data_IF_241706612934
#
_entry.id   IF_241706612934
#
_cell.length_a   1.000
_cell.length_b   1.000
_cell.length_c   1.000
_cell.angle_alpha   90.00
_cell.angle_beta   90.00
_cell.angle_gamma   90.00
#
_symmetry.space_group_name_H-M   'P 1'
#
loop_
_entity.id
_entity.type
_entity.pdbx_description
1 polymer ?
#
# COMPACT_ATOMS: atom_id res chain seq x y z
N UNK A 1 -31.69 -19.60 41.59
CA UNK A 1 -31.07 -19.04 40.60
C UNK A 1 -30.01 -19.38 39.93
N UNK A 2 -30.23 -19.17 38.24
CA UNK A 2 -29.23 -19.80 37.82
C UNK A 2 -28.40 -18.47 37.62
N UNK A 3 -27.27 -18.87 38.10
CA UNK A 3 -26.05 -18.05 37.67
C UNK A 3 -26.25 -17.82 36.42
N UNK A 4 -25.68 -16.20 36.08
CA UNK A 4 -25.55 -15.90 35.05
C UNK A 4 -24.23 -16.37 34.27
N UNK A 5 -24.46 -16.81 33.35
CA UNK A 5 -23.01 -17.38 32.48
C UNK A 5 -21.97 -15.91 32.29
N UNK A 6 -20.62 -16.37 32.18
CA UNK A 6 -19.50 -15.57 32.30
C UNK A 6 -19.72 -14.67 30.94
N UNK A 7 -20.44 -15.18 30.18
CA UNK A 7 -20.74 -14.46 28.87
C UNK A 7 -21.43 -13.68 28.59
N UNK A 8 -23.28 -14.29 29.61
CA UNK A 8 -24.22 -13.19 30.21
C UNK A 8 -23.44 -12.18 30.59
N UNK A 9 -22.58 -11.92 31.54
CA UNK A 9 -22.28 -11.11 31.59
C UNK A 9 -21.13 -9.96 31.77
N UNK A 10 -20.39 -10.86 30.35
CA UNK A 10 -19.45 -10.24 29.42
C UNK A 10 -20.15 -9.04 28.89
N UNK A 11 -21.26 -9.90 27.65
CA UNK A 11 -22.33 -9.52 27.34
C UNK A 11 -22.91 -7.99 27.50
N UNK A 12 -23.59 -8.35 28.65
CA UNK A 12 -24.49 -6.98 29.69
C UNK A 12 -23.35 -6.14 29.69
N UNK A 13 -22.04 -6.08 30.32
CA UNK A 13 -21.27 -5.04 30.64
C UNK A 13 -20.56 -4.33 29.34
N UNK A 14 -20.71 -5.40 27.96
CA UNK A 14 -20.59 -4.16 27.05
C UNK A 14 -21.74 -3.37 26.61
N UNK A 15 -22.90 -4.43 26.48
CA UNK A 15 -24.27 -3.51 26.18
C UNK A 15 -24.11 -1.92 26.96
N UNK A 16 -24.05 -2.08 28.12
CA UNK A 16 -24.21 -0.82 29.21
C UNK A 16 -23.25 0.10 28.59
N UNK A 17 -22.32 -0.25 27.67
CA UNK A 17 -20.98 0.90 27.36
C UNK A 17 -21.81 1.84 26.89
N UNK A 18 -21.45 3.29 27.20
CA UNK A 18 -22.18 4.27 25.97
C UNK A 18 -21.51 4.27 24.54
N UNK A 19 -22.17 4.00 23.47
CA UNK A 19 -22.24 3.86 21.48
C UNK A 19 -21.52 5.58 22.02
N UNK A 20 -20.07 5.44 21.12
CA UNK A 20 -19.20 6.66 20.93
C UNK A 20 -20.17 7.41 19.88
N UNK A 21 -20.45 8.44 19.87
CA UNK A 21 -21.29 9.12 19.31
C UNK A 21 -20.55 9.39 17.89
N UNK A 22 -21.29 9.51 16.82
CA UNK A 22 -21.50 10.12 15.59
C UNK A 22 -20.36 10.87 15.13
N UNK A 23 -19.39 11.30 14.84
CA UNK A 23 -18.83 12.54 14.57
C UNK A 23 -19.78 13.05 13.43
N UNK A 24 -20.14 14.41 13.27
CA UNK A 24 -20.66 14.96 11.99
C UNK A 24 -19.43 15.00 11.18
N UNK A 25 -18.93 14.94 10.24
CA UNK A 25 -17.67 14.88 8.90
C UNK A 25 -18.18 16.60 8.15
N UNK A 26 -17.55 17.00 8.40
CA UNK A 26 -17.63 18.28 7.01
C UNK A 26 -17.64 17.56 6.03
N UNK A 27 -18.50 18.11 4.91
CA UNK A 27 -19.01 17.87 3.26
C UNK A 27 -17.38 17.34 2.92
N UNK A 28 -17.33 16.43 1.96
CA UNK A 28 -15.77 15.90 1.37
C UNK A 28 -16.16 16.63 0.14
N UNK A 29 -15.17 17.24 -0.31
CA UNK A 29 -14.89 18.54 -1.26
C UNK A 29 -13.37 18.22 -2.35
N UNK A 30 -13.74 18.11 -3.67
CA UNK A 30 -13.50 17.07 -4.52
C UNK A 30 -12.02 17.99 -4.72
N UNK A 31 -12.25 19.72 -4.67
CA UNK A 31 -11.03 20.48 -4.59
C UNK A 31 -9.85 20.02 -3.61
N UNK A 32 -9.79 19.29 -3.02
CA UNK A 32 -9.17 18.41 -1.83
C UNK A 32 -8.06 17.72 -2.16
N UNK A 33 -8.48 17.22 -3.56
CA UNK A 33 -7.35 16.47 -4.43
C UNK A 33 -6.26 16.75 -4.26
N UNK A 34 -4.88 15.96 -4.02
CA UNK A 34 -3.61 16.50 -3.89
C UNK A 34 -3.63 17.61 -3.38
N UNK A 35 -4.17 17.48 -2.59
CA UNK A 35 -3.83 19.61 -1.88
C UNK A 35 -3.14 19.52 -1.23
N UNK A 36 -2.58 18.37 -0.48
CA UNK A 36 -1.11 18.26 0.75
C UNK A 36 -0.20 17.35 0.40
N UNK A 37 -0.05 17.60 -1.81
CA UNK A 37 0.82 16.34 -2.25
C UNK A 37 1.94 17.68 -3.04
N UNK A 38 2.91 17.56 -3.37
CA UNK A 38 4.40 18.33 -3.67
C UNK A 38 4.15 17.65 -5.42
N UNK A 39 3.15 17.93 -5.26
CA UNK A 39 2.76 17.74 -6.99
C UNK A 39 3.28 18.19 -8.26
N UNK A 40 3.24 17.91 -9.33
CA UNK A 40 3.90 18.64 -10.62
C UNK A 40 3.61 20.20 -10.58
N UNK A 41 2.25 20.99 -10.19
CA UNK A 41 1.56 22.11 -10.45
C UNK A 41 2.23 22.69 -9.37
N UNK A 42 2.41 21.77 -7.97
CA UNK A 42 3.22 22.93 -6.98
C UNK A 42 4.46 22.72 -7.41
N UNK A 43 5.06 22.24 -7.88
CA UNK A 43 7.00 21.77 -8.31
C UNK A 43 6.92 23.28 -9.39
N UNK A 44 6.17 23.24 -10.25
CA UNK A 44 5.91 24.30 -11.42
C UNK A 44 6.20 25.66 -10.71
N UNK A 45 5.52 25.49 -9.79
CA UNK A 45 4.77 26.62 -8.96
C UNK A 45 5.90 27.48 -8.15
N UNK A 46 7.01 26.41 -7.41
CA UNK A 46 7.79 26.80 -6.56
C UNK A 46 9.30 26.94 -6.93
N UNK A 47 9.28 26.25 -7.91
CA UNK A 47 10.59 26.27 -8.22
C UNK A 47 10.50 26.63 -9.37
N UNK A 48 12.25 27.25 -9.80
CA UNK A 48 12.78 27.90 -11.12
C UNK A 48 12.77 26.84 -12.13
N UNK A 49 12.02 27.40 -13.27
CA UNK A 49 11.61 26.71 -14.14
C UNK A 49 12.62 25.62 -15.53
N UNK A 50 14.01 25.70 -14.84
CA UNK A 50 14.86 25.01 -15.45
C UNK A 50 15.04 24.04 -14.59
N UNK A 51 14.98 24.26 -13.04
CA UNK A 51 14.96 23.29 -11.80
C UNK A 51 13.81 22.04 -12.00
N UNK A 52 12.46 23.20 -12.33
CA UNK A 52 11.18 22.09 -12.32
C UNK A 52 11.39 21.09 -13.90
N UNK A 53 12.40 21.55 -14.69
CA UNK A 53 12.19 20.88 -15.90
C UNK A 53 12.99 19.79 -15.99
N UNK A 54 14.40 19.70 -15.15
CA UNK A 54 15.45 19.04 -14.74
C UNK A 54 14.75 17.37 -13.78
N UNK A 55 13.96 18.47 -13.05
CA UNK A 55 13.48 17.15 -11.82
C UNK A 55 12.21 16.64 -12.33
N UNK A 56 11.37 17.39 -13.57
CA UNK A 56 9.93 16.12 -13.85
C UNK A 56 11.01 15.17 -14.78
N UNK A 57 12.30 15.81 -15.40
CA UNK A 57 12.45 14.78 -16.29
C UNK A 57 13.11 13.53 -15.92
N UNK A 58 13.62 14.26 -14.80
CA UNK A 58 14.62 12.66 -13.69
C UNK A 58 12.94 11.54 -12.87
N UNK A 59 11.94 12.38 -12.71
CA UNK A 59 11.12 11.42 -12.38
C UNK A 59 10.41 10.51 -13.56
N UNK A 60 10.34 11.28 -14.83
CA UNK A 60 9.82 10.59 -15.65
C UNK A 60 10.59 9.62 -16.22
N UNK A 61 12.18 10.10 -16.41
CA UNK A 61 12.68 9.19 -16.99
C UNK A 61 13.48 7.79 -15.82
N UNK A 62 13.23 8.38 -14.67
CA UNK A 62 13.69 7.39 -13.41
C UNK A 62 15.05 7.21 -13.50
N UNK A 63 15.59 8.49 -13.53
CA UNK A 63 17.22 8.85 -13.86
C UNK A 63 17.90 8.99 -12.27
N UNK A 64 18.33 8.72 -12.32
CA UNK A 64 19.20 9.40 -10.80
C UNK A 64 19.18 10.75 -10.85
N UNK A 65 18.76 11.56 -9.35
CA UNK A 65 18.59 12.82 -8.76
C UNK A 65 19.90 13.61 -9.44
N UNK A 66 19.86 14.52 -9.86
CA UNK A 66 20.80 15.72 -10.28
C UNK A 66 21.26 15.87 -8.57
N UNK A 67 22.16 15.92 -7.73
CA UNK A 67 22.91 16.98 -6.81
C UNK A 67 22.75 18.37 -6.70
N UNK A 68 23.15 18.78 -7.96
CA UNK A 68 23.16 20.30 -8.09
C UNK A 68 21.81 20.56 -7.68
N UNK A 69 20.77 20.47 -8.34
CA UNK A 69 19.18 20.76 -8.15
C UNK A 69 18.54 21.04 -6.56
N UNK A 70 19.31 19.98 -5.91
CA UNK A 70 19.05 19.54 -4.32
C UNK A 70 18.69 20.89 -3.92
N UNK A 71 19.09 21.52 -3.68
CA UNK A 71 19.17 22.63 -2.63
C UNK A 71 17.68 23.47 -3.52
N UNK A 72 17.80 23.65 -4.32
CA UNK A 72 16.40 24.30 -4.65
C UNK A 72 15.08 23.56 -4.62
N UNK A 73 15.56 22.61 -4.58
CA UNK A 73 13.83 21.49 -4.49
C UNK A 73 13.98 21.60 -2.74
N UNK A 74 15.05 21.48 -2.05
CA UNK A 74 14.72 21.62 -0.67
C UNK A 74 13.99 22.94 -0.44
N UNK A 75 14.80 24.07 -0.65
CA UNK A 75 13.91 25.33 -0.11
C UNK A 75 12.52 25.48 -0.65
N UNK A 76 12.35 24.92 -2.12
CA UNK A 76 10.96 24.47 -2.91
C UNK A 76 9.70 23.97 -1.55
N UNK A 77 10.54 22.67 -0.98
CA UNK A 77 9.82 21.78 -0.37
C UNK A 77 9.44 22.73 1.11
N UNK A 78 10.25 22.66 1.53
CA UNK A 78 10.25 23.83 2.88
C UNK A 78 9.17 25.05 3.07
N UNK A 79 9.62 25.81 1.53
CA UNK A 79 8.48 26.80 1.50
C UNK A 79 6.88 26.57 1.82
N UNK A 80 6.74 25.56 0.50
CA UNK A 80 5.41 24.93 1.02
C UNK A 80 4.84 24.22 2.01
N UNK A 81 5.99 23.04 2.49
CA UNK A 81 5.71 22.93 4.06
C UNK A 81 4.63 23.87 4.82
N UNK A 82 6.00 25.08 4.91
CA UNK A 82 5.90 25.60 5.87
C UNK A 82 4.42 26.71 5.69
N UNK A 83 4.10 27.02 4.81
CA UNK A 83 2.41 27.74 4.06
C UNK A 83 1.75 26.67 4.59
N UNK A 84 1.76 24.99 4.77
CA UNK A 84 0.69 24.65 4.77
C UNK A 84 0.84 24.09 6.50
N UNK A 85 1.82 24.77 7.29
CA UNK A 85 1.46 24.95 8.75
C UNK A 85 2.94 23.34 9.38
N UNK A 86 3.27 23.21 8.10
CA UNK A 86 4.24 22.28 8.44
C UNK A 86 5.49 22.71 9.15
N UNK A 87 5.95 22.00 10.40
CA UNK A 87 7.43 22.42 11.51
C UNK A 87 8.06 21.32 11.45
N UNK A 88 7.91 20.40 10.86
CA UNK A 88 8.72 19.31 10.90
C UNK A 88 8.91 18.70 9.63
N UNK A 89 9.84 17.73 9.32
CA UNK A 89 10.12 17.30 8.19
C UNK A 89 10.63 15.20 8.76
N UNK A 90 10.14 14.47 7.59
CA UNK A 90 10.94 12.94 8.02
C UNK A 90 10.81 12.48 6.46
N UNK A 91 12.06 11.22 6.83
CA UNK A 91 12.41 10.45 5.49
C UNK A 91 11.23 9.53 6.15
N UNK A 92 10.37 8.89 5.33
CA UNK A 92 9.01 8.65 5.34
C UNK A 92 9.34 7.14 4.32
N UNK A 93 9.63 6.09 5.21
CA UNK A 93 9.61 4.48 4.48
C UNK A 93 9.43 3.67 5.00
N UNK A 94 9.25 2.41 4.47
CA UNK A 94 8.49 1.58 4.51
C UNK A 94 9.61 0.46 5.38
N UNK A 95 9.98 0.46 6.70
CA UNK A 95 10.97 -1.02 7.14
C UNK A 95 10.15 -2.06 7.24
N UNK A 96 10.69 -3.60 7.29
CA UNK A 96 10.51 -4.71 7.39
C UNK A 96 9.11 -5.10 8.55
N UNK A 97 8.57 -3.81 9.20
CA UNK A 97 7.32 -4.31 10.22
C UNK A 97 6.40 -4.18 9.66
N UNK A 98 6.11 -3.76 8.47
CA UNK A 98 4.72 -3.98 7.67
C UNK A 98 3.68 -2.56 8.01
N UNK A 99 4.63 -1.57 9.11
CA UNK A 99 4.04 0.10 8.78
C UNK A 99 5.42 0.59 8.35
N UNK A 100 4.36 2.18 8.53
CA UNK A 100 5.49 3.18 8.59
C UNK A 100 6.45 3.48 8.94
N UNK A 101 7.54 4.05 8.87
CA UNK A 101 8.46 4.33 10.03
C UNK A 101 9.23 5.99 9.58
N UNK A 102 9.39 6.93 10.37
CA UNK A 102 9.55 8.01 10.56
C UNK A 102 10.16 8.73 12.03
N UNK A 103 11.31 9.46 11.51
CA UNK A 103 11.76 10.32 12.16
C UNK A 103 11.68 11.65 12.17
N UNK A 104 11.38 12.26 12.96
CA UNK A 104 11.20 13.98 12.69
C UNK A 104 11.71 15.10 13.26
N UNK A 105 12.10 15.61 12.35
CA UNK A 105 13.29 16.94 12.06
C UNK A 105 12.59 17.82 12.28
N UNK A 106 13.05 19.55 13.38
CA UNK A 106 12.19 20.07 12.97
C UNK A 106 13.05 20.93 11.97
N UNK A 107 12.56 21.86 11.65
CA UNK A 107 12.97 22.86 10.62
C UNK A 107 13.46 24.34 11.09
N UNK A 108 13.48 24.11 12.45
CA UNK A 108 13.85 25.09 13.55
C UNK A 108 15.04 24.78 13.74
N UNK A 109 16.27 25.51 13.80
CA UNK A 109 17.82 25.50 13.45
C UNK A 109 18.25 26.60 14.32
N UNK A 110 18.20 26.62 15.73
CA UNK A 110 18.43 27.81 16.52
C UNK A 110 19.77 28.75 16.04
N UNK A 111 20.05 29.32 15.57
CA UNK A 111 21.31 29.84 15.55
C UNK A 111 21.71 31.00 16.81
N UNK A 112 22.30 30.88 17.92
CA UNK A 112 22.29 31.57 19.17
C UNK A 112 20.68 31.54 19.70
N UNK A 113 20.80 32.68 19.53
CA UNK A 113 19.15 33.09 19.98
C UNK A 113 17.68 33.41 18.99
N UNK A 114 18.44 33.34 17.96
CA UNK A 114 17.43 33.95 16.51
C UNK A 114 17.17 32.25 15.88
N UNK A 115 15.67 31.99 16.04
CA UNK A 115 15.15 30.67 15.25
C UNK A 115 15.41 31.08 13.62
N UNK A 116 16.10 30.21 12.85
CA UNK A 116 16.31 30.38 11.53
C UNK A 116 15.37 28.76 11.13
N UNK A 117 14.41 28.62 10.18
CA UNK A 117 13.66 27.73 9.27
C UNK A 117 14.98 27.04 8.25
N UNK A 118 15.80 26.17 8.29
CA UNK A 118 16.63 25.64 7.62
C UNK A 118 15.99 24.07 6.87
N UNK A 119 16.40 23.97 5.80
CA UNK A 119 16.22 22.34 5.53
C UNK A 119 17.05 22.44 3.93
N UNK A 120 18.39 22.01 3.97
CA UNK A 120 19.55 21.95 2.64
C UNK A 120 18.93 20.71 1.86
N UNK A 121 19.83 20.73 0.76
CA UNK A 121 19.73 20.10 -0.35
C UNK A 121 20.31 18.40 0.12
N UNK A 122 21.79 18.37 1.38
CA UNK A 122 21.88 17.51 2.36
C UNK A 122 20.93 16.51 2.67
N UNK A 123 19.76 17.67 3.41
CA UNK A 123 19.07 16.73 4.28
C UNK A 123 17.65 16.23 3.47
N UNK A 124 17.66 16.86 2.34
CA UNK A 124 16.46 16.03 1.35
C UNK A 124 17.12 14.77 0.59
N UNK A 125 18.22 14.97 0.33
CA UNK A 125 18.72 13.50 -0.48
C UNK A 125 18.80 12.64 0.52
N UNK A 126 19.38 12.61 1.83
CA UNK A 126 20.37 11.63 2.48
C UNK A 126 19.94 12.18 3.93
N UNK A 127 19.19 10.84 4.67
CA UNK A 127 19.75 10.90 6.18
C UNK A 127 20.62 9.62 6.76
N UNK A 128 20.92 9.94 7.95
CA UNK A 128 21.52 8.24 8.47
C UNK A 128 20.48 7.87 9.61
N UNK A 129 19.44 7.83 9.81
CA UNK A 129 19.06 6.89 10.65
C UNK A 129 19.45 5.75 11.80
N UNK A 130 19.18 6.05 12.54
CA UNK A 130 19.94 4.52 13.47
C UNK A 130 19.47 3.49 13.24
N UNK A 131 19.80 2.50 12.38
CA UNK A 131 19.22 0.58 12.21
C UNK A 131 19.59 -0.15 13.14
N UNK A 132 20.18 0.33 14.35
CA UNK A 132 20.16 -0.06 15.48
C UNK A 132 18.74 -1.05 16.28
N UNK A 133 17.71 -0.09 16.34
CA UNK A 133 16.54 -0.10 16.58
C UNK A 133 15.80 -0.75 15.85
N UNK A 134 16.06 -1.56 14.40
CA UNK A 134 15.41 -2.10 13.82
C UNK A 134 15.18 -3.63 14.19
N UNK A 135 14.00 -4.22 14.11
CA UNK A 135 14.32 -5.86 14.60
C UNK A 135 14.69 -7.00 13.55
N UNK A 136 14.79 -6.40 12.80
CA UNK A 136 16.30 -7.09 11.98
C UNK A 136 17.42 -6.73 11.61
N UNK A 137 18.22 -5.59 12.96
CA UNK A 137 19.16 -5.94 13.28
C UNK A 137 19.70 -6.26 14.79
N UNK A 138 19.37 -7.73 14.41
CA UNK A 138 19.88 -8.39 16.18
C UNK A 138 21.48 -9.13 15.55
N UNK A 139 22.10 -8.98 14.30
CA UNK A 139 23.46 -8.84 14.68
C UNK A 139 24.59 -7.55 13.99
N UNK A 140 24.55 -6.96 15.24
CA UNK A 140 25.57 -5.58 15.62
C UNK A 140 26.68 -5.68 15.61
N UNK A 141 27.59 -5.32 14.50
CA UNK A 141 28.69 -5.05 14.50
C UNK A 141 27.99 -3.33 14.11
N UNK A 142 29.20 -2.44 15.02
CA UNK A 142 28.62 -0.75 14.69
C UNK A 142 28.74 0.13 13.33
N UNK A 143 29.14 -0.86 12.20
CA UNK A 143 29.20 -0.62 11.07
C UNK A 143 27.76 -0.82 10.17
N UNK A 144 27.08 -2.20 10.70
CA UNK A 144 25.95 -2.72 9.98
C UNK A 144 25.05 -2.27 10.17
N UNK A 145 24.77 -1.33 11.61
CA UNK A 145 23.71 -0.47 12.38
C UNK A 145 23.99 0.71 11.75
N UNK A 146 24.72 1.41 11.03
CA UNK A 146 24.27 2.32 10.22
C UNK A 146 23.53 2.29 8.71
N UNK A 147 22.24 2.75 8.01
CA UNK A 147 21.40 2.61 7.39
C UNK A 147 21.63 4.12 7.13
N UNK A 148 21.31 4.20 5.38
CA UNK A 148 21.44 5.56 4.88
C UNK A 148 19.59 5.50 4.13
N UNK A 149 18.76 6.90 4.47
CA UNK A 149 17.39 7.02 3.72
C UNK A 149 17.98 7.83 2.47
N UNK A 150 17.63 7.28 1.50
CA UNK A 150 17.58 7.98 -0.25
C UNK A 150 16.52 8.76 -0.68
N UNK A 151 16.34 9.59 -0.68
CA UNK A 151 15.10 10.36 -0.97
C UNK A 151 14.92 9.74 -2.78
N UNK A 152 13.49 9.19 -2.40
CA UNK A 152 12.89 9.13 -4.08
C UNK A 152 12.08 9.92 -4.51
N UNK A 153 12.41 10.54 -5.79
CA UNK A 153 11.98 11.30 -6.50
C UNK A 153 10.94 11.14 -7.08
N UNK A 154 10.75 9.34 -7.80
CA UNK A 154 9.41 9.33 -8.39
C UNK A 154 8.32 9.21 -7.46
N UNK A 155 8.38 9.15 -6.20
CA UNK A 155 7.43 9.36 -5.00
C UNK A 155 7.33 10.63 -4.56
N UNK A 156 5.97 11.23 -4.98
CA UNK A 156 6.07 12.67 -4.21
C UNK A 156 5.81 12.97 -3.44
N UNK A 157 6.81 13.91 -2.54
CA UNK A 157 6.54 14.20 -0.90
C UNK A 157 5.38 14.77 -0.74
N UNK A 158 4.76 14.86 0.51
CA UNK A 158 3.44 14.78 1.72
C UNK A 158 3.22 15.46 2.37
N UNK A 159 2.32 16.34 2.74
CA UNK A 159 1.95 16.42 4.33
C UNK A 159 0.94 15.69 4.97
N UNK A 160 1.81 15.04 6.09
CA UNK A 160 1.14 14.22 6.90
C UNK A 160 0.35 15.15 8.43
N UNK A 161 -0.90 15.32 8.13
CA UNK A 161 -1.72 16.50 9.05
C UNK A 161 -1.83 15.05 10.50
N UNK A 162 -1.71 16.02 11.37
CA UNK A 162 -1.57 15.24 13.00
C UNK A 162 -2.06 15.93 14.04
N UNK A 163 -3.20 16.07 14.74
CA UNK A 163 -3.88 16.70 15.64
C UNK A 163 -3.49 18.07 15.04
N UNK A 164 -3.34 19.44 15.96
CA UNK A 164 -3.03 20.42 15.52
C UNK A 164 -2.04 21.10 14.67
N UNK A 165 -1.15 19.63 14.05
CA UNK A 165 0.30 19.56 13.81
C UNK A 165 0.47 19.15 12.19
N UNK A 166 0.97 19.37 11.77
CA UNK A 166 1.75 18.66 10.28
C UNK A 166 3.15 18.57 10.52
N UNK A 167 3.32 17.53 9.13
CA UNK A 167 5.15 17.07 8.90
C UNK A 167 5.09 16.86 7.37
N UNK A 168 6.18 17.53 6.95
CA UNK A 168 6.53 17.58 5.73
C UNK A 168 6.99 15.83 5.37
N UNK A 169 6.70 14.95 4.79
CA UNK A 169 7.09 13.38 4.75
C UNK A 169 7.43 13.36 3.21
N UNK A 170 8.87 12.63 3.23
CA UNK A 170 9.59 12.53 2.34
C UNK A 170 9.61 10.75 1.97
N UNK A 171 8.99 10.53 0.80
CA UNK A 171 9.72 9.92 0.57
C UNK A 171 10.68 8.63 0.17
N UNK A 172 11.46 7.90 0.58
CA UNK A 172 12.96 7.29 0.78
C UNK A 172 13.03 5.67 0.61
N UNK A 173 14.02 5.51 -0.26
CA UNK A 173 14.25 4.02 0.04
C UNK A 173 15.31 4.20 1.23
N UNK A 174 15.60 2.43 2.12
CA UNK A 174 16.37 3.13 3.33
C UNK A 174 17.26 1.50 2.63
N UNK A 175 18.62 1.56 3.19
CA UNK A 175 19.54 0.78 2.93
C UNK A 175 20.84 0.90 3.70
N UNK A 176 21.57 -0.34 3.98
CA UNK A 176 22.91 -0.18 4.43
C UNK A 176 23.98 0.29 3.81
N UNK A 177 25.02 0.75 4.72
CA UNK A 177 26.19 1.00 4.15
C UNK A 177 26.77 0.50 3.15
N UNK A 178 26.38 -0.66 3.06
CA UNK A 178 27.02 -1.75 1.88
C UNK A 178 25.80 -1.91 0.91
N UNK A 179 24.99 -1.11 0.71
CA UNK A 179 23.97 -1.23 -0.06
C UNK A 179 22.85 -2.21 0.07
N UNK A 180 23.17 -3.24 0.84
CA UNK A 180 21.77 -3.64 1.95
C UNK A 180 20.40 -3.49 1.81
N UNK A 181 19.29 -3.98 1.07
CA UNK A 181 17.94 -3.62 1.27
C UNK A 181 17.38 -3.50 2.74
N UNK A 182 17.46 -2.39 3.45
CA UNK A 182 16.85 -2.54 5.11
C UNK A 182 15.19 -2.32 4.76
N UNK A 183 15.04 -2.14 3.76
CA UNK A 183 13.29 -1.59 3.64
C UNK A 183 12.68 -2.46 2.47
N UNK A 184 11.35 -1.94 2.52
CA UNK A 184 10.73 -3.22 1.46
C UNK A 184 10.12 -2.64 0.25
N UNK A 185 10.65 -0.96 0.00
CA UNK A 185 10.75 -0.28 -1.15
C UNK A 185 12.04 -0.26 -2.28
N UNK A 186 12.94 -0.44 -1.55
CA UNK A 186 14.71 -0.51 -2.23
C UNK A 186 14.19 -2.10 -3.31
N UNK A 187 13.82 -3.31 -2.37
CA UNK A 187 13.49 -4.32 -3.23
C UNK A 187 13.08 -4.11 -4.80
N UNK A 188 11.53 -3.51 -4.52
CA UNK A 188 10.76 -3.16 -5.25
C UNK A 188 11.30 -2.49 -6.57
N UNK A 189 12.15 -1.42 -5.87
CA UNK A 189 12.50 -0.13 -7.10
C UNK A 189 13.50 -1.08 -7.81
N UNK A 190 14.50 -1.85 -7.72
CA UNK A 190 15.11 -3.25 -8.24
C UNK A 190 14.36 -4.12 -8.98
N UNK A 191 13.46 -4.32 -8.44
CA UNK A 191 12.66 -5.24 -9.61
C UNK A 191 12.33 -4.71 -10.29
N UNK A 192 11.38 -3.95 -10.23
CA UNK A 192 10.84 -3.06 -11.56
C UNK A 192 11.92 -2.67 -12.50
N UNK A 193 13.24 -1.98 -12.13
CA UNK A 193 14.52 -1.81 -13.03
C UNK A 193 14.89 -3.10 -13.79
N UNK A 194 15.06 -4.04 -13.35
CA UNK A 194 15.37 -5.68 -13.88
C UNK A 194 14.38 -5.82 -14.75
N UNK A 195 12.73 -6.26 -14.18
CA UNK A 195 11.53 -6.37 -15.27
C UNK A 195 11.24 -5.23 -16.30
N UNK A 196 11.71 -3.66 -15.81
CA UNK A 196 11.34 -3.03 -17.29
C UNK A 196 13.05 -3.05 -18.44
N UNK A 197 14.14 -3.61 -17.78
CA UNK A 197 15.33 -4.09 -18.48
C UNK A 197 15.12 -5.38 -19.80
N UNK A 198 14.70 -6.34 -18.65
CA UNK A 198 13.85 -7.64 -19.70
C UNK A 198 13.08 -7.07 -20.51
N UNK A 199 11.82 -6.29 -20.52
CA UNK A 199 11.02 -5.95 -21.20
C UNK A 199 11.33 -5.49 -22.74
N UNK A 200 12.39 -4.40 -22.01
CA UNK A 200 12.69 -3.65 -23.34
C UNK A 200 13.56 -4.77 -23.89
N UNK A 201 14.30 -5.11 -23.48
CA UNK A 201 15.37 -6.70 -24.85
C UNK A 201 14.09 -7.44 -25.10
N UNK A 202 12.95 -7.59 -24.53
CA UNK A 202 12.40 -8.44 -25.76
C UNK A 202 11.47 -7.84 -26.71
N UNK A 203 10.84 -6.72 -26.18
CA UNK A 203 10.69 -5.22 -27.43
C UNK A 203 11.65 -5.36 -28.37
N UNK A 204 12.75 -5.20 -28.60
CA UNK A 204 13.55 -5.22 -29.17
C UNK A 204 13.62 -6.26 -29.74
N UNK A 205 13.49 -7.32 -29.40
CA UNK A 205 13.10 -8.90 -30.51
C UNK A 205 12.03 -8.68 -31.51
N UNK A 206 10.54 -7.94 -31.24
CA UNK A 206 10.04 -7.82 -32.16
C UNK A 206 9.87 -6.54 -32.91
N UNK A 207 11.13 -6.13 -32.88
CA UNK A 207 11.88 -4.58 -33.67
C UNK A 207 11.15 -3.09 -33.48
N UNK A 208 10.47 -3.71 -31.77
CA UNK A 208 9.67 -1.99 -31.38
C UNK A 208 11.21 -1.15 -31.17
N UNK A 209 10.83 0.17 -31.27
CA UNK A 209 11.74 1.35 -30.75
C UNK A 209 11.39 1.01 -29.30
N UNK A 210 12.80 1.82 -28.46
CA UNK A 210 13.20 1.71 -26.93
C UNK A 210 12.09 2.15 -26.23
N UNK A 211 11.25 2.21 -25.67
CA UNK A 211 10.30 2.97 -24.99
C UNK A 211 10.21 2.86 -23.52
N UNK A 212 9.29 3.41 -22.74
CA UNK A 212 9.56 3.35 -21.44
C UNK A 212 8.65 2.17 -20.98
N UNK A 213 9.36 1.33 -20.49
CA UNK A 213 8.40 0.19 -19.73
C UNK A 213 7.65 0.58 -18.29
N UNK A 214 6.42 0.94 -17.82
CA UNK A 214 5.51 1.43 -17.21
C UNK A 214 5.12 -0.12 -16.67
N UNK A 215 5.22 -0.43 -15.12
CA UNK A 215 4.51 -1.29 -13.96
C UNK A 215 3.22 -0.72 -13.03
N UNK A 216 1.86 -0.94 -13.45
CA UNK A 216 0.94 -0.62 -12.78
C UNK A 216 0.55 -1.15 -11.89
N UNK A 217 -0.49 -1.05 -10.65
CA UNK A 217 -0.93 -1.75 -9.78
C UNK A 217 -1.95 -0.82 -9.11
N UNK A 218 -2.38 -1.75 -8.78
CA UNK A 218 -4.10 -1.10 -7.95
C UNK A 218 -4.57 -2.18 -6.95
N UNK A 219 -4.08 -1.88 -5.94
CA UNK A 219 -4.26 -2.42 -4.73
C UNK A 219 -5.44 -2.50 -3.68
N UNK A 220 -6.33 -3.45 -3.40
CA UNK A 220 -7.64 -3.66 -3.16
C UNK A 220 -7.27 -3.75 -1.73
N UNK A 221 -7.82 -2.81 -1.02
CA UNK A 221 -7.26 -3.43 1.10
C UNK A 221 -9.21 -4.04 1.14
N UNK A 222 -8.97 -5.01 1.65
CA UNK A 222 -10.30 -5.51 2.31
C UNK A 222 -9.63 -5.56 4.13
N UNK A 223 -10.87 -4.80 4.94
CA UNK A 223 -10.20 -4.85 6.38
C UNK A 223 -11.97 -4.83 7.08
N UNK A 224 -11.61 -5.26 8.71
CA UNK A 224 -12.78 -5.67 9.49
C UNK A 224 -12.72 -4.35 9.97
N UNK A 225 -13.73 -3.82 10.47
CA UNK A 225 -14.32 -2.60 11.28
C UNK A 225 -14.87 -3.36 12.37
N UNK A 226 -14.55 -3.15 13.98
CA UNK A 226 -15.20 -3.49 15.48
C UNK A 226 -15.83 -2.15 16.14
N UNK A 227 -16.20 -2.56 17.00
CA UNK A 227 -16.76 -1.37 17.89
C UNK A 227 -15.56 -1.59 18.94
N UNK A 228 -14.83 -0.38 19.42
CA UNK A 228 -13.87 -0.54 19.75
C UNK A 228 -13.74 -0.79 21.35
N UNK A 229 -15.15 -0.50 22.02
CA UNK A 229 -15.24 -1.19 23.08
C UNK A 229 -15.48 -2.79 23.56
N UNK A 230 -15.64 -3.55 22.63
CA UNK A 230 -15.79 -4.93 22.08
C UNK A 230 -14.46 -5.31 21.86
N UNK A 231 -13.58 -4.69 21.19
CA UNK A 231 -12.09 -4.87 21.11
C UNK A 231 -10.97 -4.72 22.43
N UNK A 232 -11.58 -3.82 22.98
CA UNK A 232 -11.15 -3.74 24.25
C UNK A 232 -11.16 -4.70 25.32
N UNK A 233 -12.42 -5.43 25.65
CA UNK A 233 -12.89 -6.55 26.15
C UNK A 233 -12.19 -8.04 25.54
N UNK A 234 -11.49 -7.72 24.53
CA UNK A 234 -10.91 -8.78 23.76
C UNK A 234 -9.45 -8.85 23.68
N UNK A 235 -8.49 -9.34 25.12
CA UNK A 235 -7.02 -9.79 24.94
C UNK A 235 -6.65 -9.95 23.44
N UNK A 236 -7.12 -11.07 23.32
CA UNK A 236 -6.37 -11.73 21.71
C UNK A 236 -6.43 -10.48 20.31
N UNK A 237 -8.16 -10.22 20.63
CA UNK A 237 -7.61 -9.07 19.10
C UNK A 237 -6.70 -7.91 19.78
N UNK A 238 -6.98 -7.33 21.22
CA UNK A 238 -5.91 -6.57 21.51
C UNK A 238 -4.20 -6.67 21.16
N UNK A 239 -4.27 -8.02 21.96
CA UNK A 239 -2.60 -8.74 21.51
C UNK A 239 -2.00 -9.03 19.95
N UNK A 240 -3.05 -9.80 19.20
CA UNK A 240 -2.93 -10.36 18.63
C UNK A 240 -3.00 -9.85 16.87
N UNK A 241 -4.55 -9.12 16.88
CA UNK A 241 -5.29 -8.70 15.51
C UNK A 241 -6.36 -9.97 15.16
N UNK A 242 -6.45 -10.84 15.58
CA UNK A 242 -7.36 -11.94 15.37
C UNK A 242 -7.82 -12.45 16.74
N UNK A 243 -8.48 -13.59 16.77
CA UNK A 243 -9.60 -14.35 18.38
C UNK A 243 -8.63 -16.11 18.11
N UNK A 244 -8.47 -15.88 18.85
CA UNK A 244 -7.73 -17.05 19.87
C UNK A 244 -8.94 -18.24 20.28
N UNK A 245 -9.52 -17.34 20.97
CA UNK A 245 -10.08 -18.31 21.55
C UNK A 245 -11.21 -17.99 22.17
N UNK A 246 -12.90 -18.28 22.38
CA UNK A 246 -13.99 -18.15 22.71
C UNK A 246 -14.66 -18.85 21.54
N UNK A 247 -16.30 -18.55 22.02
CA UNK A 247 -17.31 -19.73 21.04
C UNK A 247 -17.41 -18.28 19.54
N UNK A 248 -17.64 -19.45 18.45
CA UNK A 248 -18.20 -18.60 17.49
C UNK A 248 -19.39 -17.79 17.40
N UNK A 249 -19.55 -16.56 16.96
CA UNK A 249 -20.75 -15.94 17.01
C UNK A 249 -22.20 -17.08 16.63
N UNK A 250 -23.26 -16.73 17.45
CA UNK A 250 -24.11 -17.55 17.54
C UNK A 250 -25.04 -17.60 15.72
N UNK A 251 -24.37 -16.67 15.09
CA UNK A 251 -25.40 -16.28 13.56
C UNK A 251 -24.08 -16.35 12.74
N UNK A 252 -23.21 -16.99 12.63
CA UNK A 252 -21.74 -16.89 12.41
C UNK A 252 -21.78 -16.10 10.69
N UNK A 253 -21.63 -16.75 9.86
CA UNK A 253 -21.33 -15.91 8.60
C UNK A 253 -22.91 -16.66 7.71
N UNK A 254 -24.03 -16.49 8.48
CA UNK A 254 -24.86 -16.84 8.00
C UNK A 254 -25.88 -16.25 6.94
N UNK A 255 -26.05 -17.06 5.73
CA UNK A 255 -26.52 -15.91 4.66
C UNK A 255 -25.32 -15.56 3.85
N UNK A 256 -24.10 -15.76 3.87
CA UNK A 256 -23.29 -15.29 3.41
C UNK A 256 -22.54 -14.72 2.62
N UNK A 257 -23.79 -13.94 1.78
CA UNK A 257 -23.68 -12.42 1.15
C UNK A 257 -23.73 -11.85 2.28
N UNK A 258 -22.89 -10.38 2.63
CA UNK A 258 -22.99 -9.25 3.09
C UNK A 258 -22.73 -8.46 2.17
N UNK A 259 -22.12 -8.64 0.61
CA UNK A 259 -21.45 -8.29 0.08
C UNK A 259 -22.31 -6.76 -0.83
N UNK A 260 -23.76 -7.32 -0.89
CA UNK A 260 -25.18 -6.14 -1.75
C UNK A 260 -25.79 -5.58 -0.90
N UNK A 261 -25.34 -5.77 0.71
CA UNK A 261 -25.95 -5.18 1.90
C UNK A 261 -25.59 -3.81 1.89
N UNK A 262 -26.62 -3.06 2.51
CA UNK A 262 -26.54 -1.51 2.57
C UNK A 262 -25.62 -1.16 3.35
N UNK A 263 -24.80 -0.42 3.41
CA UNK A 263 -23.76 0.45 4.08
C UNK A 263 -24.65 1.04 5.57
N UNK A 264 -24.26 0.42 6.51
CA UNK A 264 -24.78 1.86 7.86
C UNK A 264 -24.22 3.19 8.15
N UNK A 265 -24.89 3.49 7.91
CA UNK A 265 -24.75 5.69 8.16
C UNK A 265 -23.36 5.64 9.27
N UNK A 266 -23.06 4.95 10.24
CA UNK A 266 -21.83 5.14 11.17
C UNK A 266 -20.70 4.91 10.32
N UNK A 267 -20.65 3.85 9.06
CA UNK A 267 -19.55 3.08 8.39
C UNK A 267 -19.18 4.17 7.12
N UNK A 268 -20.51 4.42 6.61
CA UNK A 268 -20.44 5.98 5.83
C UNK A 268 -19.45 6.71 6.13
N UNK A 269 -19.57 7.30 7.40
CA UNK A 269 -19.75 8.55 8.14
C UNK A 269 -17.70 8.15 8.03
N UNK A 270 -17.59 7.04 8.76
CA UNK A 270 -16.00 6.55 8.65
C UNK A 270 -15.65 6.65 7.41
N UNK A 271 -15.94 5.84 6.49
CA UNK A 271 -15.32 5.94 4.84
C UNK A 271 -15.31 7.09 4.57
N UNK A 272 -16.31 7.93 4.53
CA UNK A 272 -16.18 9.90 4.19
C UNK A 272 -15.28 10.38 4.99
N UNK A 273 -14.81 10.25 5.83
CA UNK A 273 -13.19 10.95 6.49
C UNK A 273 -11.93 9.88 5.83
N UNK A 274 -12.45 8.86 5.93
CA UNK A 274 -11.24 8.07 5.11
C UNK A 274 -11.03 8.43 3.83
N UNK A 275 -12.05 8.33 3.31
CA UNK A 275 -11.67 9.07 1.75
C UNK A 275 -10.90 10.45 1.58
N UNK A 276 -11.78 11.62 2.40
CA UNK A 276 -11.30 12.54 2.60
C UNK A 276 -10.08 13.06 2.84
N UNK A 277 -9.19 12.01 4.13
CA UNK A 277 -7.49 11.91 3.96
C UNK A 277 -7.28 11.69 2.68
N UNK A 278 -7.82 10.60 2.33
CA UNK A 278 -6.83 9.92 1.18
C UNK A 278 -6.66 10.70 -0.16
N UNK A 279 -7.90 11.35 -0.46
CA UNK A 279 -8.08 12.51 -1.49
C UNK A 279 -7.13 13.66 -1.29
N UNK A 280 -6.85 13.81 -0.09
CA UNK A 280 -6.03 15.43 -0.17
C UNK A 280 -4.53 14.95 -0.15
N UNK A 281 -3.85 13.84 0.11
CA UNK A 281 -2.86 12.73 -0.10
C UNK A 281 -2.88 12.28 -1.91
N UNK A 282 -3.62 12.68 -2.45
CA UNK A 282 -3.79 12.15 -4.02
C UNK A 282 -3.76 10.93 -4.24
N UNK A 283 -4.08 10.17 -3.11
CA UNK A 283 -4.48 8.57 -3.31
C UNK A 283 -6.02 8.27 -4.03
N UNK A 284 -5.96 7.81 -5.16
CA UNK A 284 -6.91 8.02 -5.79
C UNK A 284 -8.13 7.02 -5.65
N UNK A 285 -8.97 6.69 -4.14
CA UNK A 285 -9.65 6.17 -3.50
C UNK A 285 -11.35 6.41 -4.37
N UNK A 286 -11.47 5.28 -4.90
CA UNK A 286 -12.41 5.32 -5.85
C UNK A 286 -13.52 4.02 -5.89
N UNK A 287 -13.61 3.26 -4.79
CA UNK A 287 -14.68 2.19 -4.94
C UNK A 287 -14.49 1.55 -3.22
N UNK A 288 -15.46 1.95 -2.82
CA UNK A 288 -15.99 0.87 -1.44
C UNK A 288 -17.38 0.34 -1.48
N UNK A 289 -17.05 -0.30 -0.60
CA UNK A 289 -18.37 -1.67 -0.64
C UNK A 289 -18.18 -2.59 0.48
N UNK A 290 -19.28 -3.19 1.04
CA UNK A 290 -19.57 -4.42 2.25
C UNK A 290 -18.78 -5.30 1.54
N UNK A 291 -17.76 -6.09 2.48
CA UNK A 291 -17.11 -7.60 1.19
C UNK A 291 -18.26 -8.67 2.40
N UNK A 292 -17.79 -9.93 2.02
CA UNK A 292 -18.69 -11.10 2.29
C UNK A 292 -19.12 -11.58 3.45
N UNK A 293 -17.73 -11.43 4.62
CA UNK A 293 -18.49 -11.30 5.69
C UNK A 293 -18.87 -9.89 6.58
N UNK A 294 -19.85 -10.53 7.71
CA UNK A 294 -20.17 -9.40 8.20
C UNK A 294 -19.23 -8.49 9.32
N UNK A 295 -19.29 -7.32 8.86
CA UNK A 295 -18.65 -6.16 9.53
C UNK A 295 -17.15 -5.94 8.80
N UNK A 296 -17.07 -6.44 7.42
CA UNK A 296 -16.11 -6.75 6.47
C UNK A 296 -16.45 -5.76 5.44
N UNK A 297 -15.26 -5.29 4.53
CA UNK A 297 -15.24 -3.97 4.03
C UNK A 297 -14.01 -3.95 2.77
N UNK A 298 -14.23 -3.70 1.88
CA UNK A 298 -13.29 -3.29 0.95
C UNK A 298 -13.34 -1.65 0.22
N UNK A 299 -11.72 -0.96 -0.02
CA UNK A 299 -11.25 0.03 -0.41
C UNK A 299 -10.73 -0.31 -1.87
N UNK A 300 -11.16 0.30 -2.87
CA UNK A 300 -10.44 -0.13 -4.09
C UNK A 300 -10.02 1.03 -4.82
N UNK A 301 -8.55 1.18 -5.03
CA UNK A 301 -8.19 2.75 -5.69
C UNK A 301 -8.02 2.38 -7.07
N UNK A 302 -7.90 3.49 -8.16
CA UNK A 302 -7.54 3.45 -9.23
C UNK A 302 -6.36 3.10 -9.08
N UNK A 303 -5.64 2.52 -10.43
CA UNK A 303 -4.03 1.87 -10.60
C UNK A 303 -3.31 3.08 -10.79
N UNK A 304 -1.56 2.84 -10.46
CA UNK A 304 -1.13 3.72 -10.42
C UNK A 304 0.56 3.27 -10.91
N UNK A 305 1.62 3.85 -11.25
CA UNK A 305 3.00 3.26 -10.66
C UNK A 305 2.71 2.71 -9.41
N UNK A 306 3.45 1.23 -9.90
CA UNK A 306 3.46 0.37 -8.94
C UNK A 306 4.26 1.47 -7.63
N UNK A 307 5.61 1.67 -7.69
CA UNK A 307 6.28 2.19 -6.11
C UNK A 307 5.10 3.28 -5.86
N UNK A 308 4.14 4.03 -6.48
CA UNK A 308 3.99 5.27 -5.98
C UNK A 308 1.93 4.33 -5.57
N UNK A 309 1.74 3.35 -5.91
CA UNK A 309 0.47 2.72 -5.52
C UNK A 309 0.89 1.93 -3.99
N UNK A 310 2.13 1.31 -3.93
CA UNK A 310 2.38 0.61 -2.58
C UNK A 310 2.59 1.55 -1.57
N UNK A 311 3.34 3.27 -2.03
CA UNK A 311 3.68 3.73 -1.00
C UNK A 311 2.21 4.23 -0.29
N UNK A 312 1.21 4.55 -1.21
CA UNK A 312 -0.49 5.32 -0.87
C UNK A 312 -1.07 3.73 -0.25
N UNK A 313 -0.78 2.65 -0.44
CA UNK A 313 -1.61 1.23 0.35
C UNK A 313 -0.87 1.38 1.96
N UNK A 314 0.39 1.73 2.12
CA UNK A 314 0.48 1.89 3.28
C UNK A 314 0.37 2.93 4.25
N UNK A 315 -0.38 4.18 3.48
CA UNK A 315 -1.10 5.54 4.04
C UNK A 315 -2.16 4.79 3.90
N UNK A 316 -2.96 4.11 3.51
CA UNK A 316 -4.44 3.39 3.31
C UNK A 316 -4.71 2.80 4.17
N UNK A 317 -4.02 2.10 4.69
CA UNK A 317 -3.69 1.05 6.10
C UNK A 317 -3.80 2.38 6.88
N UNK A 318 -2.56 2.66 7.23
CA UNK A 318 -2.71 3.76 8.37
C UNK A 318 -4.00 4.87 8.64
N UNK A 319 -4.24 5.03 7.48
CA UNK A 319 -5.58 6.24 7.82
C UNK A 319 -6.88 5.63 7.88
N UNK A 320 -6.36 4.33 7.40
CA UNK A 320 -8.12 3.56 7.76
C UNK A 320 -8.00 3.22 9.29
N UNK A 321 -6.83 3.01 10.10
CA UNK A 321 -6.70 2.84 11.22
C UNK A 321 -6.88 3.86 12.00
N UNK A 322 -6.56 5.12 11.85
CA UNK A 322 -6.62 6.48 12.68
C UNK A 322 -8.12 6.85 12.40
N UNK A 323 -8.97 7.00 11.36
CA UNK A 323 -9.80 7.18 11.60
C UNK A 323 -11.29 6.18 11.59
N UNK A 324 -10.83 5.04 11.79
CA UNK A 324 -11.59 4.02 12.65
C UNK A 324 -11.22 4.27 14.31
N UNK A 325 -10.43 4.68 15.18
CA UNK A 325 -10.13 4.99 15.59
C UNK A 325 -10.76 6.61 16.56
N UNK A 326 -11.44 7.44 15.09
CA UNK A 326 -11.53 8.67 15.88
C UNK A 326 -13.43 8.49 15.91
N UNK A 327 -14.24 7.31 14.97
CA UNK A 327 -15.33 6.78 15.24
C UNK A 327 -15.44 5.81 15.80
N UNK A 328 -14.92 5.55 17.17
CA UNK A 328 -15.28 4.47 17.97
C UNK A 328 -14.74 3.29 17.61
N UNK A 329 -14.09 2.54 16.53
CA UNK A 329 -14.29 1.75 15.59
C UNK A 329 -12.73 1.22 15.67
N UNK A 330 -12.59 0.09 15.44
CA UNK A 330 -10.69 -0.34 15.50
C UNK A 330 -11.21 -0.82 14.05
N UNK A 331 -10.28 -0.78 13.10
CA UNK A 331 -9.95 -1.01 12.07
C UNK A 331 -9.14 -2.88 12.10
N UNK A 332 -9.18 -4.12 11.50
CA UNK A 332 -8.55 -4.81 11.68
C UNK A 332 -7.78 -5.04 10.05
N UNK A 333 -7.04 -5.03 10.45
CA UNK A 333 -5.76 -5.74 9.16
C UNK A 333 -5.29 -6.91 8.92
N UNK A 334 -5.82 -7.78 9.94
CA UNK A 334 -5.14 -9.40 10.10
C UNK A 334 -5.89 -9.50 8.85
N UNK A 335 -5.17 -10.50 8.05
CA UNK A 335 -5.76 -11.35 6.84
C UNK A 335 -7.19 -11.98 7.36
N UNK A 336 -6.84 -13.10 8.41
CA UNK A 336 -8.07 -13.42 8.80
C UNK A 336 -8.54 -13.71 10.68
N UNK A 337 -9.06 -12.71 10.79
CA UNK A 337 -9.35 -12.24 12.77
C UNK A 337 -9.88 -13.41 12.90
N UNK A 338 -11.00 -13.46 12.30
CA UNK A 338 -12.04 -14.38 12.91
C UNK A 338 -12.17 -15.73 11.99
N UNK A 339 -11.84 -16.78 13.01
CA UNK A 339 -12.26 -18.51 12.05
C UNK A 339 -13.35 -18.70 11.97
N UNK A 340 -13.41 -19.05 10.69
CA UNK A 340 -15.02 -20.03 10.16
C UNK A 340 -15.39 -18.74 9.24
N UNK A 341 -15.15 -17.77 8.91
CA UNK A 341 -15.42 -16.26 8.33
C UNK A 341 -14.59 -16.29 6.87
N UNK A 342 -15.14 -15.53 5.89
CA UNK A 342 -14.02 -14.88 5.13
C UNK A 342 -13.36 -14.13 5.65
N UNK A 343 -11.82 -14.49 5.17
CA UNK A 343 -10.75 -13.56 5.28
C UNK A 343 -10.68 -12.44 4.47
N UNK A 344 -9.77 -11.63 4.97
CA UNK A 344 -9.53 -10.02 4.21
C UNK A 344 -8.18 -10.31 3.43
N UNK A 345 -8.23 -9.84 1.88
CA UNK A 345 -6.95 -9.91 1.04
C UNK A 345 -6.58 -8.41 0.71
N UNK A 346 -5.28 -8.65 0.25
CA UNK A 346 -5.07 -7.40 -0.85
C UNK A 346 -4.54 -7.91 -1.97
N UNK A 347 -5.92 -7.57 -2.67
CA UNK A 347 -5.60 -8.14 -4.24
C UNK A 347 -4.70 -6.93 -4.89
N UNK A 348 -3.84 -7.83 -5.57
CA UNK A 348 -3.04 -6.84 -6.42
C UNK A 348 -3.01 -7.00 -8.32
N UNK A 349 -3.80 -5.96 -8.65
CA UNK A 349 -4.45 -5.96 -9.97
C UNK A 349 -3.33 -4.91 -10.50
N UNK A 350 -2.67 -6.03 -11.83
CA UNK A 350 -0.86 -5.54 -11.81
C UNK A 350 -1.27 -5.59 -13.49
N UNK A 351 -0.01 -4.52 -13.82
CA UNK A 351 0.27 -4.51 -15.64
C UNK A 351 1.06 -4.24 -15.67
N UNK A 352 1.45 -4.47 -17.04
CA UNK A 352 2.96 -3.87 -17.88
C UNK A 352 2.52 -3.32 -19.21
N UNK A 353 3.17 -1.83 -19.36
CA UNK A 353 3.09 -1.50 -20.58
C UNK A 353 4.18 -0.69 -21.32
N UNK A 354 4.61 -1.18 -21.95
CA UNK A 354 5.56 -0.46 -23.10
C UNK A 354 4.85 0.69 -24.18
N UNK A 355 5.58 1.98 -23.70
CA UNK A 355 5.27 3.02 -24.20
C UNK A 355 3.38 3.26 -23.84
N UNK A 356 2.73 3.14 -24.90
CA UNK A 356 1.01 3.42 -24.08
C UNK A 356 0.82 2.34 -24.39
N UNK A 357 0.97 1.33 -24.71
CA UNK A 357 0.29 -0.36 -25.23
C UNK A 357 0.75 -1.44 -23.77
N UNK A 358 -0.49 -1.45 -23.49
CA UNK A 358 -0.90 -2.41 -22.06
C UNK A 358 -0.31 -3.74 -22.95
N UNK A 359 0.71 -4.53 -21.95
CA UNK A 359 1.30 -6.13 -22.96
C UNK A 359 0.23 -7.11 -22.70
N UNK A 360 -0.73 -7.12 -21.62
CA UNK A 360 -1.38 -7.68 -21.06
C UNK A 360 -2.99 -7.51 -21.33
N UNK A 361 -3.22 -6.29 -22.69
CA UNK A 361 -3.94 -6.72 -23.32
C UNK A 361 -4.44 -7.04 -24.66
N UNK A 362 -5.38 -8.45 -24.25
CA UNK A 362 -5.08 -9.52 -25.97
C UNK A 362 -5.67 -8.66 -26.93
N UNK A 363 -6.37 -7.55 -26.93
CA UNK A 363 -7.13 -7.23 -28.45
C UNK A 363 -7.54 -7.48 -28.88
N UNK A 364 -8.52 -7.30 -29.77
CA UNK A 364 -9.22 -7.78 -30.53
C UNK A 364 -9.39 -9.43 -31.41
N UNK A 365 -7.75 -9.50 -31.57
CA UNK A 365 -7.30 -11.27 -31.86
C UNK A 365 -6.42 -11.39 -30.83
N UNK A 366 -7.11 -11.94 -30.39
CA UNK A 366 -5.61 -12.69 -29.20
C UNK A 366 -4.46 -13.79 -29.81
N UNK A 367 -5.04 -14.25 -30.58
CA UNK A 367 -4.19 -15.49 -31.22
C UNK A 367 -3.27 -14.68 -31.73
N UNK A 368 -3.58 -13.68 -32.50
CA UNK A 368 -2.28 -13.41 -33.72
C UNK A 368 -1.93 -12.04 -32.56
N UNK A 369 -2.22 -11.66 -31.64
CA UNK A 369 -1.32 -10.98 -30.88
C UNK A 369 0.03 -11.65 -30.34
N UNK A 370 1.27 -11.93 -30.90
CA UNK A 370 2.48 -12.83 -30.26
C UNK A 370 2.71 -11.84 -29.17
N UNK A 371 2.97 -10.57 -29.28
CA UNK A 371 3.40 -9.95 -27.99
C UNK A 371 2.76 -10.43 -26.73
N UNK A 372 1.72 -10.35 -26.54
CA UNK A 372 0.42 -10.78 -25.78
C UNK A 372 0.99 -11.94 -25.19
N UNK A 373 0.81 -12.99 -26.23
CA UNK A 373 0.91 -14.36 -26.23
C UNK A 373 2.18 -15.10 -25.35
N UNK A 374 3.54 -13.79 -26.04
CA UNK A 374 4.83 -13.94 -25.36
C UNK A 374 5.01 -13.73 -23.92
N UNK A 375 4.38 -12.72 -23.77
CA UNK A 375 4.11 -12.20 -22.15
C UNK A 375 3.42 -13.20 -21.32
N UNK A 376 2.35 -13.32 -21.71
CA UNK A 376 1.27 -13.79 -21.09
C UNK A 376 2.40 -15.22 -20.85
N UNK A 377 2.41 -16.06 -21.54
CA UNK A 377 3.60 -16.98 -21.39
C UNK A 377 4.39 -17.28 -20.20
N UNK A 378 5.28 -16.21 -20.76
CA UNK A 378 7.01 -15.68 -19.89
C UNK A 378 6.35 -15.47 -18.04
N UNK A 379 5.16 -14.77 -18.03
CA UNK A 379 3.78 -14.67 -16.51
C UNK A 379 4.05 -16.19 -16.21
N UNK A 380 3.03 -16.74 -16.86
CA UNK A 380 2.87 -18.15 -16.13
C UNK A 380 3.98 -19.31 -15.88
N UNK A 381 5.25 -19.35 -16.41
CA UNK A 381 6.38 -19.57 -16.12
C UNK A 381 7.06 -19.18 -14.92
N UNK A 382 6.79 -17.97 -15.27
CA UNK A 382 7.60 -17.18 -13.94
C UNK A 382 7.02 -17.78 -12.27
N UNK A 383 5.19 -17.79 -12.61
CA UNK A 383 4.71 -18.01 -11.51
C UNK A 383 5.08 -19.46 -11.13
N UNK A 384 4.96 -20.18 -12.04
CA UNK A 384 5.25 -21.65 -11.49
C UNK A 384 6.71 -21.77 -11.24
N UNK A 385 7.42 -21.36 -11.84
CA UNK A 385 9.08 -21.36 -11.38
C UNK A 385 9.34 -20.75 -9.87
N UNK A 386 8.76 -20.09 -9.69
CA UNK A 386 8.96 -18.82 -8.42
C UNK A 386 7.83 -19.05 -7.69
N UNK A 387 6.53 -20.18 -7.75
CA UNK A 387 5.85 -20.07 -6.53
C UNK A 387 5.88 -20.22 -5.40
N UNK A 388 7.41 -21.42 -4.79
CA UNK A 388 7.59 -20.95 -3.61
C UNK A 388 7.97 -19.61 -2.96
N UNK A 389 8.26 -18.65 -3.71
CA UNK A 389 8.40 -17.17 -3.27
C UNK A 389 7.61 -16.35 -3.08
N UNK A 390 6.25 -17.20 -3.93
CA UNK A 390 5.30 -16.13 -3.70
C UNK A 390 4.31 -16.75 -2.37
N UNK A 391 3.95 -18.24 -2.18
CA UNK A 391 4.14 -18.83 -0.99
C UNK A 391 4.58 -18.24 0.18
N UNK A 392 5.64 -18.01 0.11
CA UNK A 392 6.33 -17.58 0.85
C UNK A 392 5.97 -15.70 1.46
N UNK A 393 6.02 -15.16 0.35
CA UNK A 393 5.33 -13.84 0.84
C UNK A 393 4.77 -13.53 1.31
N UNK A 394 3.45 -14.42 1.52
CA UNK A 394 2.32 -14.61 2.42
C UNK A 394 2.07 -15.52 3.58
N UNK A 395 3.19 -16.69 3.39
CA UNK A 395 3.30 -17.29 5.16
C UNK A 395 4.01 -15.87 6.27
N UNK A 396 3.41 -16.05 7.22
CA UNK A 396 3.49 -15.32 8.05
C UNK A 396 2.74 -16.52 9.39
N UNK A 397 4.02 -15.88 10.27
CA UNK A 397 3.36 -17.01 11.96
C UNK A 397 2.31 -16.32 12.34
N UNK A 398 1.51 -15.41 12.00
CA UNK A 398 0.13 -15.27 12.73
C UNK A 398 -0.72 -14.97 11.07
N UNK A 399 -0.60 -16.49 10.27
CA UNK A 399 -1.01 -16.35 9.42
C UNK A 399 -1.56 -17.98 8.74
N UNK A 400 -1.79 -18.61 10.02
CA UNK A 400 -1.93 -19.86 9.63
C UNK A 400 -3.13 -20.62 9.58
N UNK A 401 -4.12 -19.62 9.55
CA UNK A 401 -5.73 -19.89 9.55
C UNK A 401 -6.14 -19.20 8.01
N UNK A 402 -4.83 -18.45 7.54
CA UNK A 402 -5.35 -18.06 5.92
C UNK A 402 -5.26 -18.63 5.22
N UNK A 403 -4.32 -19.88 4.86
CA UNK A 403 -3.65 -20.77 3.77
C UNK A 403 -4.55 -21.56 3.72
N UNK A 404 -5.31 -21.48 2.31
CA UNK A 404 -6.60 -22.84 2.41
C UNK A 404 -8.17 -22.38 2.25
N UNK A 405 -8.42 -21.02 3.48
CA UNK A 405 -9.51 -20.70 3.61
C UNK A 405 -10.18 -19.64 2.86
N UNK A 406 -11.22 -19.82 2.34
CA UNK A 406 -12.17 -18.75 2.03
C UNK A 406 -11.79 -17.35 2.08
N UNK A 407 -11.86 -16.45 0.63
CA UNK A 407 -11.32 -15.43 0.24
C UNK A 407 -9.61 -14.81 0.90
N UNK A 408 -8.79 -16.03 1.83
CA UNK A 408 -7.81 -15.77 2.03
C UNK A 408 -6.91 -16.22 0.73
N UNK A 409 -5.64 -15.50 0.89
CA UNK A 409 -5.11 -15.72 -0.28
C UNK A 409 -4.53 -17.40 -0.20
N UNK A 410 -4.71 -18.34 -0.90
CA UNK A 410 -4.40 -19.94 -1.54
C UNK A 410 -3.51 -19.50 -0.86
N UNK A 411 -3.13 -21.07 0.03
CA UNK A 411 -2.26 -22.16 -0.54
C UNK A 411 -1.16 -22.03 -1.72
N UNK A 412 -2.37 -22.29 -2.44
CA UNK A 412 -2.54 -22.62 -4.00
C UNK A 412 -2.99 -21.11 -4.62
N UNK A 413 -1.54 -20.96 -5.24
CA UNK A 413 -1.07 -20.13 -6.83
C UNK A 413 -2.21 -20.43 -7.85
N UNK A 414 -3.56 -20.33 -8.56
CA UNK A 414 -4.00 -20.42 -9.60
C UNK A 414 -3.40 -19.51 -10.42
N UNK A 415 -4.15 -20.00 -11.88
CA UNK A 415 -3.67 -18.55 -12.83
C UNK A 415 -5.09 -18.88 -13.64
N UNK A 416 -5.71 -17.92 -12.96
CA UNK A 416 -7.26 -17.74 -13.92
C UNK A 416 -7.21 -16.75 -14.92
N UNK A 417 -7.71 -17.44 -15.98
CA UNK A 417 -7.43 -16.98 -18.26
C UNK A 417 -8.75 -15.94 -18.19
N UNK A 418 -10.11 -16.71 -17.81
CA UNK A 418 -10.95 -16.38 -18.36
C UNK A 418 -11.42 -17.44 -19.80
N UNK A 419 -12.78 -17.55 -20.07
CA UNK A 419 -13.03 -18.75 -21.25
C UNK A 419 -12.46 -18.34 -22.25
N UNK A 420 -12.36 -17.10 -22.52
CA UNK A 420 -12.01 -16.89 -23.95
C UNK A 420 -10.74 -16.87 -23.91
N UNK A 421 -9.68 -16.56 -23.26
CA UNK A 421 -8.25 -16.98 -23.23
C UNK A 421 -7.17 -18.41 -23.26
N UNK A 422 -8.19 -19.40 -22.28
CA UNK A 422 -7.91 -20.59 -21.94
C UNK A 422 -8.67 -21.03 -23.63
N UNK A 423 -9.61 -20.66 -24.27
CA UNK A 423 -9.94 -21.84 -25.29
C UNK A 423 -8.91 -20.64 -26.49
N UNK A 424 -8.11 -19.51 -26.39
CA UNK A 424 -7.25 -19.29 -27.23
C UNK A 424 -6.39 -20.44 -27.15
N UNK A 425 -5.31 -20.42 -26.00
CA UNK A 425 -4.55 -21.13 -25.27
C UNK A 425 -4.83 -22.84 -26.03
N UNK A 426 -5.97 -23.21 -25.82
CA UNK A 426 -6.31 -24.78 -26.05
C UNK A 426 -6.12 -24.67 -28.04
N UNK A 427 -6.40 -24.05 -28.33
CA UNK A 427 -6.80 -23.69 -29.84
C UNK A 427 -5.57 -23.86 -30.48
N UNK A 428 -4.29 -22.92 -29.99
CA UNK A 428 -2.94 -22.91 -30.24
C UNK A 428 -2.38 -24.21 -29.69
N UNK A 429 -2.70 -24.77 -28.90
CA UNK A 429 -1.89 -26.39 -28.65
C UNK A 429 -2.00 -27.45 -28.97
N UNK A 430 -2.97 -27.28 -30.25
CA UNK A 430 -3.10 -28.27 -31.42
C UNK A 430 -1.85 -28.92 -32.19
N UNK A 431 -0.88 -29.32 -31.57
CA UNK A 431 0.27 -29.45 -32.35
C UNK A 431 1.08 -30.93 -31.02
N UNK A 432 0.51 -30.59 -30.25
CA UNK A 432 1.14 -31.92 -29.41
C UNK A 432 0.35 -31.95 -28.06
N UNK A 433 0.21 -33.94 -28.55
CA UNK A 433 -1.11 -34.44 -27.24
C UNK A 433 0.32 -34.09 -26.19
N UNK A 434 -0.79 -33.61 -25.40
CA UNK A 434 -0.16 -33.78 -23.26
C UNK A 434 -1.15 -32.52 -22.52
N UNK A 435 -2.48 -33.35 -22.26
CA UNK A 435 -3.27 -32.76 -21.21
C UNK A 435 -2.30 -32.16 -19.89
N UNK A 436 -1.98 -30.88 -19.76
CA UNK A 436 -2.36 -30.34 -18.51
C UNK A 436 -3.48 -29.88 -17.80
N UNK A 437 -3.52 -30.87 -17.32
CA UNK A 437 -4.81 -30.32 -16.26
C UNK A 437 -4.49 -29.73 -15.32
N UNK A 438 -5.02 -28.57 -15.65
CA UNK A 438 -4.70 -27.69 -14.21
C UNK A 438 -6.58 -28.10 -13.61
N UNK A 439 -5.94 -28.63 -11.98
CA UNK A 439 -7.15 -29.20 -11.62
C UNK A 439 -7.75 -27.32 -10.98
N UNK A 440 -8.28 -26.89 -11.36
CA UNK A 440 -9.07 -25.54 -10.67
C UNK A 440 -10.11 -25.58 -9.54
N UNK A 441 -9.80 -25.98 -8.67
CA UNK A 441 -10.60 -26.07 -7.30
C UNK A 441 -10.35 -24.87 -6.68
#
# INVERSE_FOLDING_TARGET
>A
MMSDSTRTQAISAIASLPVSGVSESAPVRIDYYGADVFSTEVMKKYLPKDTAKTLLSTIQDGLPLNADIAADVAHAMKQWALERGATHYTHWFQPMTGSTAEKHDSFLDPKGMEPIMSFSGKNLIVSEPDASSFPSGGLRCTFEARGYTAWDPTSPAFIKRHGNGATLCIPTAYCSYTGDALDKKTPLLRSRQALGNAVKRLMKCFGLPDERVTITLGPEQEYFLIDKNFYLNRPDLVQTGRTLFGAPPAKHQQLEDHYFGSIKPRILNFMNDVEKELWRLGIPAKTRHNEVAPAQFELAPLFEDVNLAIDHNMLVMEILRQQASRHGLVCLLHEKPFVGVNGSGKHNNWSISYGDKNLLDPGTDPQQNAIFLTVLAAIIEAVDKHSDLLRNSVASAGNDHRLGANEAPPAIISIFLGDQLNDCLLYTSDAADDRISVDLG
#
